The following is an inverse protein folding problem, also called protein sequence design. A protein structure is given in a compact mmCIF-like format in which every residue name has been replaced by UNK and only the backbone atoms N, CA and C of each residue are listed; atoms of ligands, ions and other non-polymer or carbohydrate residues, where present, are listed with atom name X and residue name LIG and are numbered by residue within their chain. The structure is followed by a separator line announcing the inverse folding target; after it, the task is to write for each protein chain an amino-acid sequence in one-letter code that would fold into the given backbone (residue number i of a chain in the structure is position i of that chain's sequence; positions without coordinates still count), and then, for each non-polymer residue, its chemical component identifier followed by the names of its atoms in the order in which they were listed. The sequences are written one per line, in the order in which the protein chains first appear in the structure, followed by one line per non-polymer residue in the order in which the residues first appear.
data_IF_699582108478
#
_entry.id   IF_699582108478
#
_cell.length_a   1.000
_cell.length_b   1.000
_cell.length_c   1.000
_cell.angle_alpha   90.00
_cell.angle_beta   90.00
_cell.angle_gamma   90.00
#
_symmetry.space_group_name_H-M   'P 1'
#
loop_
_entity.id
_entity.type
_entity.pdbx_description
1 polymer ?
#
# COMPACT_ATOMS: atom_id res chain seq x y z
N UNK A 1 9.02 -15.09 7.89
CA UNK A 1 9.47 -14.14 8.06
C UNK A 1 11.20 -14.85 7.70
N UNK A 2 11.92 -14.47 6.68
CA UNK A 2 13.21 -15.66 6.89
C UNK A 2 13.87 -14.32 7.74
N UNK A 3 15.08 -15.51 8.18
CA UNK A 3 16.16 -14.27 9.32
C UNK A 3 17.82 -15.45 8.58
N UNK A 4 18.64 -14.33 8.68
CA UNK A 4 19.59 -15.38 8.67
C UNK A 4 20.91 -13.97 9.49
N UNK A 5 22.57 -14.52 9.80
CA UNK A 5 22.93 -13.90 10.54
C UNK A 5 24.73 -13.29 9.82
N UNK A 6 24.81 -12.11 9.40
CA UNK A 6 26.15 -11.54 8.66
C UNK A 6 26.69 -10.65 9.95
N UNK A 7 27.86 -10.85 10.09
CA UNK A 7 28.86 -9.81 10.90
C UNK A 7 28.21 -10.11 12.04
N UNK A 8 27.38 -10.77 12.96
CA UNK A 8 27.33 -10.68 14.07
C UNK A 8 25.67 -10.27 14.27
N UNK A 9 25.31 -9.49 13.20
CA UNK A 9 24.13 -9.31 13.52
C UNK A 9 22.98 -10.09 12.51
N UNK A 10 21.63 -10.21 13.19
CA UNK A 10 20.40 -11.03 12.84
C UNK A 10 19.89 -10.00 11.43
N UNK A 11 19.86 -10.33 10.18
CA UNK A 11 18.92 -9.78 9.23
C UNK A 11 17.87 -10.46 9.10
N UNK A 12 16.50 -9.69 9.38
CA UNK A 12 15.14 -9.96 8.89
C UNK A 12 15.07 -9.52 7.41
N UNK A 13 13.92 -10.87 7.01
CA UNK A 13 13.46 -10.26 6.03
C UNK A 13 11.91 -10.12 5.88
N UNK A 14 11.40 -9.02 6.53
CA UNK A 14 10.10 -8.82 6.33
C UNK A 14 9.24 -8.82 5.07
N UNK A 15 7.71 -9.52 5.20
CA UNK A 15 7.09 -10.00 4.34
C UNK A 15 6.10 -9.27 4.37
N UNK A 16 5.31 -8.58 3.22
CA UNK A 16 4.24 -7.45 3.17
C UNK A 16 3.12 -8.18 3.39
N UNK A 17 2.00 -7.82 4.17
CA UNK A 17 0.61 -8.46 4.72
C UNK A 17 0.08 -7.55 3.56
N UNK A 18 -0.25 -7.80 2.36
CA UNK A 18 -1.02 -7.78 1.37
C UNK A 18 -2.73 -7.39 1.92
N UNK A 19 -2.86 -8.27 3.03
CA UNK A 19 -4.37 -8.08 3.04
C UNK A 19 -4.58 -6.74 3.70
N UNK A 20 -3.33 -6.68 5.04
CA UNK A 20 -3.98 -5.58 5.94
C UNK A 20 -3.11 -4.47 4.81
N UNK A 21 -2.34 -4.08 4.12
CA UNK A 21 -1.80 -3.06 3.56
C UNK A 21 -2.90 -2.63 2.85
N UNK A 22 -4.00 -3.66 1.91
CA UNK A 22 -5.01 -3.30 1.39
C UNK A 22 -5.92 -2.50 2.06
N UNK A 23 -6.52 -2.72 3.77
CA UNK A 23 -7.09 -2.48 4.39
C UNK A 23 -6.57 -1.05 4.71
N UNK A 24 -5.51 -0.88 4.67
CA UNK A 24 -4.85 0.57 5.58
C UNK A 24 -5.28 1.56 4.13
N UNK A 25 -4.65 1.15 2.89
CA UNK A 25 -4.98 2.10 1.82
C UNK A 25 -6.55 2.56 2.07
N UNK A 26 -7.75 1.23 2.29
CA UNK A 26 -9.12 1.83 2.20
C UNK A 26 -9.84 2.52 3.17
N UNK A 27 -8.35 2.72 4.66
CA UNK A 27 -9.18 3.58 5.17
C UNK A 27 -8.43 4.73 5.38
N UNK A 28 -7.26 5.23 4.68
CA UNK A 28 -6.90 6.64 4.25
C UNK A 28 -7.38 6.86 3.25
N UNK A 29 -8.22 6.15 2.27
CA UNK A 29 -9.03 6.97 1.18
C UNK A 29 -9.78 7.21 1.68
N UNK A 30 -10.76 5.86 2.88
CA UNK A 30 -12.00 7.07 3.59
C UNK A 30 -11.95 8.61 4.36
N UNK A 31 -10.84 8.66 4.89
CA UNK A 31 -10.21 9.45 5.94
C UNK A 31 -10.07 10.54 4.97
N UNK A 32 -9.76 10.30 3.70
CA UNK A 32 -9.69 11.52 3.14
C UNK A 32 -11.40 11.95 2.20
N UNK A 33 -12.22 11.26 2.65
CA UNK A 33 -13.81 11.37 2.29
C UNK A 33 -13.71 11.11 0.53
N UNK A 34 -13.18 10.30 0.27
CA UNK A 34 -12.85 9.86 -1.22
C UNK A 34 -13.45 8.71 -1.51
N UNK A 35 -14.03 8.45 -2.33
CA UNK A 35 -14.73 7.52 -3.28
C UNK A 35 -13.81 6.51 -3.57
N UNK A 36 -13.97 5.49 -4.14
CA UNK A 36 -13.35 4.44 -5.07
C UNK A 36 -12.92 5.36 -6.49
N UNK A 37 -13.99 5.73 -7.25
CA UNK A 37 -13.55 6.37 -8.23
C UNK A 37 -12.74 7.63 -8.41
N UNK A 38 -13.15 8.17 -7.21
CA UNK A 38 -12.34 9.49 -7.38
C UNK A 38 -11.10 8.97 -6.91
N UNK A 39 -11.14 8.47 -6.14
CA UNK A 39 -9.59 7.75 -6.15
C UNK A 39 -8.74 7.26 -7.54
N UNK A 40 -9.29 6.29 -8.12
CA UNK A 40 -9.16 6.22 -9.50
C UNK A 40 -8.63 7.21 -10.20
N UNK A 41 -10.04 8.48 -10.46
CA UNK A 41 -9.48 9.33 -10.92
C UNK A 41 -8.40 10.28 -11.08
N UNK A 42 -7.76 10.29 -9.00
CA UNK A 42 -6.88 10.88 -8.91
C UNK A 42 -5.86 10.40 -9.41
N UNK A 43 -5.50 9.00 -9.64
CA UNK A 43 -4.70 8.29 -10.19
C UNK A 43 -4.38 8.21 -11.97
N UNK A 44 -5.40 8.80 -12.32
CA UNK A 44 -5.47 8.66 -13.95
C UNK A 44 -5.70 7.29 -14.09
N UNK A 45 -6.32 6.37 -13.73
CA UNK A 45 -6.63 5.07 -14.09
C UNK A 45 -8.00 5.33 -15.03
N UNK A 46 -7.89 4.85 -16.00
CA UNK A 46 -9.49 4.29 -16.69
C UNK A 46 -10.46 3.78 -16.00
N UNK A 47 -9.79 3.00 -15.08
CA UNK A 47 -11.13 1.88 -14.32
C UNK A 47 -10.98 1.45 -13.04
N UNK A 48 -11.58 1.26 -11.96
CA UNK A 48 -11.80 1.48 -10.75
C UNK A 48 -10.85 0.19 -10.13
N UNK A 49 -10.83 -1.19 -11.28
CA UNK A 49 -9.93 -2.43 -10.59
C UNK A 49 -8.83 -1.99 -10.02
N UNK A 50 -8.25 -1.51 -10.25
CA UNK A 50 -7.14 -1.65 -9.54
C UNK A 50 -6.81 -1.15 -7.68
N UNK A 51 -8.27 -0.16 -7.93
CA UNK A 51 -7.91 0.41 -6.08
C UNK A 51 -8.75 -0.81 -5.58
N UNK A 52 -9.43 -1.70 -6.37
CA UNK A 52 -10.21 -2.37 -5.77
C UNK A 52 -9.32 -3.45 -5.01
N UNK A 53 -8.25 -3.77 -5.91
CA UNK A 53 -7.43 -4.74 -6.52
C UNK A 53 -6.57 -4.49 -5.01
N UNK A 54 -6.09 -3.42 -4.36
CA UNK A 54 -5.25 -2.98 -3.94
C UNK A 54 -5.82 -3.85 -2.43
N UNK A 55 -7.50 -2.93 -2.42
CA UNK A 55 -7.80 -3.05 -1.35
C UNK A 55 -8.40 -4.50 -0.94
N UNK A 56 -8.32 -5.80 -1.73
CA UNK A 56 -8.48 -6.97 -1.14
C UNK A 56 -7.52 -7.38 -1.38
N UNK A 57 -6.14 -6.81 -1.05
CA UNK A 57 -5.20 -7.54 -1.13
C UNK A 57 -4.94 -8.36 -2.08
N UNK A 58 -5.30 -8.31 -3.29
CA UNK A 58 -5.09 -9.38 -4.42
C UNK A 58 -4.30 -8.70 -4.75
N UNK A 59 -3.16 -7.28 -4.97
CA UNK A 59 -2.45 -6.84 -5.46
C UNK A 59 -1.81 -5.63 -5.03
N UNK A 60 -0.66 -5.04 -5.32
CA UNK A 60 -0.25 -4.04 -4.22
C UNK A 60 0.18 -2.59 -5.55
N UNK A 61 0.16 -1.64 -5.15
CA UNK A 61 0.35 -0.78 -5.91
C UNK A 61 1.65 -1.20 -6.70
N UNK A 62 1.87 -0.07 -7.92
CA UNK A 62 3.49 0.26 -8.66
C UNK A 62 4.20 0.77 -7.36
N UNK A 63 5.23 1.02 -7.69
CA UNK A 63 6.42 1.89 -6.42
C UNK A 63 5.49 3.07 -6.87
N UNK A 64 5.57 3.37 -8.39
CA UNK A 64 5.13 4.91 -8.55
C UNK A 64 4.06 5.26 -8.32
N UNK A 65 3.14 4.57 -8.16
CA UNK A 65 1.72 4.67 -7.65
C UNK A 65 1.68 4.43 -6.04
N UNK A 66 2.34 3.80 -5.47
CA UNK A 66 2.63 3.78 -3.96
C UNK A 66 3.05 5.29 -3.60
N UNK A 67 3.80 5.97 -4.66
CA UNK A 67 4.57 7.59 -4.20
C UNK A 67 3.46 8.50 -4.55
N UNK A 68 2.50 7.77 -5.60
CA UNK A 68 1.23 9.55 -5.99
C UNK A 68 0.91 9.18 -4.67
N UNK A 69 0.22 7.43 -3.99
CA UNK A 69 -0.45 7.65 -2.72
C UNK A 69 -0.07 8.20 -1.45
N UNK A 70 1.34 7.99 -1.42
CA UNK A 70 1.94 8.46 -0.16
C UNK A 70 1.98 10.13 -0.26
N UNK A 71 1.84 11.05 -1.70
CA UNK A 71 1.72 12.16 -1.46
C UNK A 71 0.43 12.42 -1.58
N UNK A 72 -0.94 11.76 -1.49
CA UNK A 72 -2.21 12.06 -1.55
C UNK A 72 -2.10 12.58 0.46
N UNK A 73 -2.15 11.25 0.32
CA UNK A 73 -2.32 10.70 1.94
C UNK A 73 -1.65 11.62 2.82
N UNK A 74 -0.74 12.34 2.36
CA UNK A 74 0.47 12.66 3.68
C UNK A 74 1.03 11.84 4.44
N UNK A 75 1.33 10.76 4.14
CA UNK A 75 1.91 9.59 4.78
C UNK A 75 2.58 9.09 4.30
N UNK A 76 3.87 8.50 4.61
CA UNK A 76 5.12 7.72 4.15
C UNK A 76 4.64 6.60 3.65
N UNK A 77 5.74 5.88 2.71
CA UNK A 77 5.59 4.95 2.15
C UNK A 77 5.27 3.60 3.47
N UNK A 78 6.59 3.55 3.99
CA UNK A 78 6.16 3.21 5.07
C UNK A 78 5.04 2.76 6.33
N UNK A 79 4.67 3.77 6.25
CA UNK A 79 3.21 4.07 7.12
C UNK A 79 1.92 2.83 5.71
N UNK A 80 2.51 3.09 4.83
CA UNK A 80 0.92 2.91 3.85
C UNK A 80 1.22 0.93 3.63
N UNK A 81 2.32 0.48 3.73
CA UNK A 81 2.32 -0.78 3.63
C UNK A 81 2.63 -1.38 4.88
N UNK A 82 1.88 -2.89 5.27
CA UNK A 82 2.50 -3.17 6.31
C UNK A 82 2.61 -4.90 6.30
N UNK A 83 3.96 -4.24 7.45
CA UNK A 83 4.72 -5.86 7.19
C UNK A 83 4.83 -6.47 8.41
N UNK A 84 4.98 -8.43 8.14
CA UNK A 84 4.75 -9.06 9.06
C UNK A 84 6.01 -9.05 9.75
#
# INVERSE_FOLDING_TARGET
MNRYIEENKIVIHPMINLVKTGQNIKSMREEKGMSVQKLADFMEFEAVQAVYNWQSGKSLPSIENLKILSELFNKPMDEILIFE
#
